data_IF_757824835492
#
_entry.id   IF_757824835492
#
_cell.length_a   1.000
_cell.length_b   1.000
_cell.length_c   1.000
_cell.angle_alpha   90.00
_cell.angle_beta   90.00
_cell.angle_gamma   90.00
#
_symmetry.space_group_name_H-M   'P 1'
#
loop_
_entity.id
_entity.type
_entity.pdbx_description
1 polymer ?
#
# COMPACT_ATOMS: atom_id res chain seq x y z
N UNK A 1 3.12 8.56 21.75
CA UNK A 1 4.69 8.32 20.70
C UNK A 1 4.29 8.49 19.32
N UNK A 2 5.14 9.13 18.53
CA UNK A 2 5.09 9.27 17.42
C UNK A 2 5.86 7.82 16.17
N UNK A 3 4.93 7.42 15.48
CA UNK A 3 5.52 6.34 14.50
C UNK A 3 6.02 7.27 13.85
N UNK A 4 7.24 6.29 13.57
CA UNK A 4 7.97 6.81 12.17
C UNK A 4 7.35 6.61 11.07
N UNK A 5 7.15 7.96 10.62
CA UNK A 5 6.44 8.04 9.08
C UNK A 5 7.61 7.58 8.13
N UNK A 6 6.43 6.58 7.27
CA UNK A 6 6.55 5.65 6.59
C UNK A 6 6.32 6.14 4.89
N UNK A 7 7.00 6.75 3.71
CA UNK A 7 6.52 7.48 3.29
C UNK A 7 6.60 7.09 1.52
N UNK A 8 5.02 6.50 1.23
CA UNK A 8 5.75 5.37 -0.69
C UNK A 8 5.52 6.54 -1.51
N UNK A 9 6.42 8.41 -1.56
CA UNK A 9 5.92 9.07 -2.24
C UNK A 9 7.38 9.68 -2.85
N UNK A 10 7.13 10.32 -4.32
CA UNK A 10 8.48 10.21 -4.91
C UNK A 10 9.48 11.14 -4.48
N UNK A 11 10.50 11.05 -3.54
CA UNK A 11 11.06 11.70 -2.99
C UNK A 11 12.68 11.61 -2.85
N UNK A 12 13.57 12.37 -2.62
CA UNK A 12 14.68 12.13 -3.60
C UNK A 12 16.05 12.02 -2.41
N UNK A 13 16.03 10.87 -2.09
CA UNK A 13 17.14 10.60 -0.59
C UNK A 13 18.19 9.36 -1.33
N UNK A 14 19.28 9.39 -1.19
CA UNK A 14 20.17 8.37 -1.68
C UNK A 14 20.29 7.16 -0.50
N UNK A 15 19.37 6.29 -0.72
CA UNK A 15 19.34 5.43 0.17
C UNK A 15 20.96 4.72 0.34
N UNK A 16 21.44 3.40 1.36
CA UNK A 16 22.40 2.65 1.28
C UNK A 16 22.22 1.50 1.01
N UNK A 17 20.99 1.27 0.32
CA UNK A 17 20.80 -0.35 -0.38
C UNK A 17 21.27 0.02 -1.82
N UNK A 18 20.86 -0.90 -2.44
CA UNK A 18 20.66 -1.13 -4.42
C UNK A 18 19.28 -1.04 -4.23
N UNK A 19 18.91 -0.72 -5.76
CA UNK A 19 17.31 -0.53 -6.21
C UNK A 19 16.87 -2.36 -6.37
N UNK A 20 17.71 -3.33 -6.40
CA UNK A 20 17.51 -4.62 -6.58
C UNK A 20 16.65 -4.81 -5.08
N UNK A 21 17.73 -4.54 -3.91
CA UNK A 21 17.27 -5.15 -2.59
C UNK A 21 15.80 -4.29 -2.14
N UNK A 22 15.79 -3.18 -2.38
CA UNK A 22 14.05 -2.31 -2.31
C UNK A 22 13.04 -3.12 -3.08
N UNK A 23 13.30 -3.46 -4.23
CA UNK A 23 12.28 -4.23 -5.04
C UNK A 23 12.28 -5.61 -4.54
N UNK A 24 12.97 -6.65 -4.04
CA UNK A 24 12.71 -7.54 -3.81
C UNK A 24 11.84 -7.67 -2.27
N UNK A 25 12.37 -7.10 -1.69
CA UNK A 25 11.70 -6.43 -0.05
C UNK A 25 10.32 -5.40 -0.35
N UNK A 26 9.84 -4.83 -1.04
CA UNK A 26 8.96 -4.82 -1.23
C UNK A 26 8.06 -5.60 -1.96
N UNK A 27 8.41 -6.63 -2.98
CA UNK A 27 7.53 -7.93 -3.69
C UNK A 27 7.38 -8.88 -2.42
N UNK A 28 8.39 -8.79 -1.49
CA UNK A 28 8.24 -10.00 -0.49
C UNK A 28 7.76 -9.46 0.31
N UNK A 29 7.13 -7.99 0.53
CA UNK A 29 7.01 -7.84 1.67
C UNK A 29 5.05 -7.95 1.21
N UNK A 30 5.10 -7.42 -0.32
CA UNK A 30 3.41 -7.42 -0.50
C UNK A 30 2.62 -8.51 -0.48
N UNK A 31 3.78 -9.69 -0.85
CA UNK A 31 2.97 -11.29 -1.16
C UNK A 31 2.76 -11.38 0.62
N UNK A 32 3.45 -11.12 1.46
CA UNK A 32 3.29 -11.36 2.78
C UNK A 32 2.09 -10.63 3.72
N UNK A 33 2.07 -9.52 2.99
CA UNK A 33 1.19 -8.71 4.23
C UNK A 33 -0.28 -8.25 3.28
N UNK A 34 -0.41 -8.28 1.68
CA UNK A 34 -1.37 -7.63 1.36
C UNK A 34 -2.46 -8.55 0.95
N UNK A 35 -3.89 -8.54 1.55
CA UNK A 35 -4.34 -9.56 1.25
C UNK A 35 -4.88 -10.09 -0.18
N UNK A 36 -5.39 -11.00 -0.25
CA UNK A 36 -5.64 -11.46 -1.77
C UNK A 36 -6.68 -11.00 -2.97
N UNK A 37 -7.13 -10.09 -2.34
CA UNK A 37 -7.94 -9.40 -3.23
C UNK A 37 -7.47 -8.05 -3.65
N UNK A 38 -5.84 -7.54 -3.27
CA UNK A 38 -5.18 -6.38 -4.02
C UNK A 38 -4.07 -6.90 -4.92
N UNK A 39 -4.59 -6.68 -6.04
CA UNK A 39 -3.57 -6.71 -7.13
C UNK A 39 -2.50 -5.92 -7.52
N UNK A 40 -1.06 -6.18 -7.37
CA UNK A 40 0.13 -5.19 -7.07
C UNK A 40 1.23 -5.88 -8.82
N UNK A 41 1.88 -4.65 -8.87
CA UNK A 41 3.10 -4.98 -9.92
C UNK A 41 3.65 -3.73 -10.46
N UNK A 42 5.04 -3.60 -11.22
CA UNK A 42 5.73 -2.94 -11.56
C UNK A 42 5.96 -2.66 -13.04
N UNK A 43 5.14 -1.60 -14.17
CA UNK A 43 4.54 -1.56 -15.46
C UNK A 43 5.88 -1.84 -15.98
N UNK A 44 7.13 -1.17 -15.89
CA UNK A 44 8.26 -0.49 -16.33
C UNK A 44 9.87 -0.77 -15.33
N UNK A 45 9.42 -1.50 -14.48
CA UNK A 45 10.49 -1.93 -14.09
C UNK A 45 10.92 -0.66 -12.50
N UNK A 46 11.02 -0.80 -11.66
CA UNK A 46 12.11 -0.61 -9.99
C UNK A 46 11.67 0.90 -9.92
N UNK A 47 10.32 1.27 -10.33
CA UNK A 47 10.74 3.15 -9.99
C UNK A 47 9.51 2.66 -9.13
N UNK A 48 8.47 2.23 -9.43
CA UNK A 48 6.93 2.28 -7.99
C UNK A 48 6.82 0.94 -8.47
N UNK A 49 6.03 0.70 -7.14
CA UNK A 49 4.51 -0.61 -7.17
C UNK A 49 3.05 0.43 -7.39
N UNK A 50 2.92 -0.42 -8.28
CA UNK A 50 1.35 0.27 -8.47
C UNK A 50 0.13 -1.18 -7.88
N UNK A 51 -0.97 -0.49 -7.18
CA UNK A 51 -1.09 -1.51 -6.33
C UNK A 51 -2.62 -1.26 -6.62
N UNK A 52 -3.55 -1.85 -7.08
CA UNK A 52 -5.15 -2.21 -7.64
C UNK A 52 -5.65 -2.86 -6.09
N UNK A 53 -6.80 -1.57 -5.69
CA UNK A 53 -7.16 -2.26 -4.13
C UNK A 53 -8.33 -2.80 -4.72
N UNK A 54 -9.75 -2.91 -4.09
CA UNK A 54 -10.67 -3.55 -4.22
C UNK A 54 -11.65 -2.40 -4.77
N UNK A 55 -12.39 -2.48 -5.68
CA UNK A 55 -13.31 -1.79 -6.30
C UNK A 55 -14.01 -0.59 -5.31
N UNK A 56 -14.40 -1.25 -3.92
CA UNK A 56 -14.98 -0.53 -2.86
C UNK A 56 -14.25 0.36 -2.04
N UNK A 57 -13.18 0.27 -2.26
CA UNK A 57 -12.40 0.75 -1.30
C UNK A 57 -11.59 2.23 -2.74
N UNK A 58 -12.16 3.69 -2.22
CA UNK A 58 -11.16 4.79 -2.45
C UNK A 58 -9.50 4.82 -1.80
N UNK A 59 -8.94 5.03 -3.00
CA UNK A 59 -7.18 5.11 -2.08
C UNK A 59 -7.43 6.85 -1.72
N UNK A 60 -8.15 7.34 -2.12
CA UNK A 60 -7.59 9.03 -1.45
C UNK A 60 -8.43 8.77 0.19
N UNK A 61 -9.64 8.41 0.58
CA UNK A 61 -10.15 7.56 2.06
C UNK A 61 -8.58 6.86 2.65
N UNK A 62 -8.57 5.78 2.07
CA UNK A 62 -7.52 4.91 2.28
C UNK A 62 -6.07 6.37 2.47
N UNK A 63 -5.66 6.80 1.96
CA UNK A 63 -4.40 7.94 2.52
C UNK A 63 -4.47 8.15 3.59
N UNK A 64 -6.20 8.69 3.69
CA UNK A 64 -6.17 9.63 5.03
C UNK A 64 -6.40 9.12 6.21
N UNK A 65 -6.53 7.65 6.08
CA UNK A 65 -6.68 6.64 7.35
C UNK A 65 -5.09 6.37 7.65
N UNK A 66 -4.22 6.01 6.46
CA UNK A 66 -2.91 5.22 6.58
C UNK A 66 -2.02 6.64 7.10
N UNK A 67 -2.44 7.79 6.74
CA UNK A 67 -1.73 9.23 7.30
C UNK A 67 -1.34 8.64 9.12
N UNK A 68 -2.55 8.56 9.34
CA UNK A 68 -3.04 8.48 11.16
C UNK A 68 -2.55 7.68 11.72
N UNK A 69 -1.79 6.42 10.82
CA UNK A 69 -0.75 5.20 11.11
C UNK A 69 0.43 5.30 10.87
N UNK A 70 0.89 6.42 10.46
CA UNK A 70 2.63 6.91 9.87
C UNK A 70 2.29 6.41 8.01
N UNK A 71 1.51 6.25 7.84
CA UNK A 71 1.57 5.36 6.08
C UNK A 71 1.17 6.75 5.39
N UNK A 72 2.15 7.21 3.89
CA UNK A 72 1.66 7.85 3.12
C UNK A 72 1.87 7.12 1.91
N UNK A 73 1.08 7.66 0.70
CA UNK A 73 1.49 7.39 -0.82
C UNK A 73 0.73 8.03 -1.54
N UNK A 74 0.93 7.62 -3.08
CA UNK A 74 0.61 8.24 -4.14
C UNK A 74 -0.65 7.92 -4.54
N UNK A 75 -1.65 8.28 -4.30
CA UNK A 75 -3.04 7.75 -4.91
C UNK A 75 -2.99 8.04 -6.68
N UNK A 76 -3.58 6.95 -6.92
CA UNK A 76 -3.17 6.72 -8.74
C UNK A 76 -3.72 7.69 -8.94
N UNK A 77 -4.45 8.04 -10.75
CA UNK A 77 -4.61 9.10 -11.53
C UNK A 77 -5.98 9.76 -10.92
N UNK A 78 -5.84 11.09 -11.00
CA UNK A 78 -7.01 11.09 -10.23
C UNK A 78 -8.19 11.68 -11.65
N UNK A 79 -7.96 11.17 -12.78
CA UNK A 79 -8.35 11.39 -14.36
C UNK A 79 -8.74 10.21 -14.49
N UNK A 80 -9.79 9.77 -14.49
CA UNK A 80 -10.52 8.04 -14.74
C UNK A 80 -11.26 7.00 -13.47
N UNK A 81 -11.18 6.10 -14.00
CA UNK A 81 -12.42 5.39 -13.29
C UNK A 81 -10.95 4.22 -12.17
N UNK A 82 -10.34 4.92 -12.59
CA UNK A 82 -8.98 4.00 -11.43
C UNK A 82 -9.12 4.57 -9.73
N UNK A 83 -9.79 5.25 -9.42
CA UNK A 83 -9.90 5.45 -7.68
C UNK A 83 -9.48 4.46 -6.93
N UNK A 84 -9.02 2.89 -7.16
CA UNK A 84 -8.85 2.58 -6.39
C UNK A 84 -7.87 2.15 -6.54
N UNK A 85 -6.81 2.82 -7.21
CA UNK A 85 -5.16 2.89 -7.19
C UNK A 85 -4.52 3.27 -6.50
N UNK A 86 -3.28 2.50 -5.72
CA UNK A 86 -2.40 3.39 -5.17
C UNK A 86 -0.87 2.96 -5.70
N UNK A 87 0.02 4.39 -5.61
CA UNK A 87 1.47 4.70 -6.40
C UNK A 87 2.67 4.32 -4.86
N UNK A 88 3.28 3.62 -4.92
CA UNK A 88 4.06 3.35 -3.88
C UNK A 88 5.66 2.94 -4.56
N UNK A 89 6.28 4.52 -4.30
CA UNK A 89 7.60 5.11 -4.25
C UNK A 89 8.34 4.52 -3.45
N UNK A 90 9.23 3.85 -3.67
CA UNK A 90 10.16 3.29 -2.38
C UNK A 90 11.52 3.04 -2.55
N UNK A 91 12.60 4.15 -4.16
CA UNK A 91 13.39 3.94 -4.00
C UNK A 91 14.23 4.84 -2.94
N UNK A 92 13.86 5.47 -1.72
CA UNK A 92 14.40 6.12 -0.63
C UNK A 92 14.06 5.46 0.22
N UNK A 93 13.68 4.18 0.59
CA UNK A 93 13.24 3.73 1.55
C UNK A 93 14.14 2.41 1.68
N UNK A 94 14.39 2.13 2.86
CA UNK A 94 15.25 1.15 3.38
C UNK A 94 14.43 0.00 3.48
N UNK A 95 15.01 -1.43 3.23
CA UNK A 95 14.15 -2.53 3.01
C UNK A 95 13.59 -3.11 4.21
N UNK A 96 13.78 -2.62 5.87
CA UNK A 96 12.79 -2.61 6.68
C UNK A 96 11.81 -1.57 6.71
N UNK A 97 11.93 -0.18 6.29
CA UNK A 97 10.81 0.40 6.45
C UNK A 97 10.23 0.50 5.25
N UNK A 98 10.24 -0.19 4.32
CA UNK A 98 9.72 -0.84 3.37
C UNK A 98 8.39 -1.86 3.34
N UNK A 99 8.92 -2.94 4.59
CA UNK A 99 8.50 -4.38 5.14
C UNK A 99 7.14 -3.70 5.75
N UNK A 100 7.63 -2.76 7.13
CA UNK A 100 6.80 -2.22 8.34
C UNK A 100 5.62 -1.25 7.65
N UNK A 101 6.12 -0.65 6.71
CA UNK A 101 5.44 0.10 5.96
C UNK A 101 4.30 -0.50 4.57
N UNK A 102 4.64 -1.63 4.22
CA UNK A 102 3.39 -2.70 3.82
C UNK A 102 2.88 -2.98 4.51
N UNK A 103 3.37 -3.70 5.72
CA UNK A 103 2.63 -4.37 6.50
C UNK A 103 1.31 -3.67 7.51
N UNK A 104 1.21 -2.12 7.61
CA UNK A 104 0.76 -1.05 7.87
C UNK A 104 -0.40 -1.16 7.18
N UNK A 105 0.02 -1.20 5.52
CA UNK A 105 -0.92 -0.42 4.53
C UNK A 105 -1.58 -1.97 4.50
N UNK A 106 -1.47 -2.81 4.31
CA UNK A 106 -1.91 -4.63 4.61
C UNK A 106 -3.03 -4.11 5.85
N UNK A 107 -2.62 -4.30 6.82
CA UNK A 107 -3.73 -4.03 7.57
C UNK A 107 -4.61 -3.20 7.56
N UNK A 108 -4.85 -2.01 7.22
CA UNK A 108 -5.56 -0.82 7.15
C UNK A 108 -6.23 -1.61 5.54
N UNK A 109 -6.08 -1.95 4.71
CA UNK A 109 -6.76 -2.18 3.94
C UNK A 109 -7.99 -3.23 4.04
N UNK A 110 -7.50 -3.95 4.89
CA UNK A 110 -8.29 -5.20 5.42
C UNK A 110 -9.17 -4.64 6.80
N UNK A 111 -8.64 -3.59 7.45
CA UNK A 111 -9.88 -2.98 8.32
C UNK A 111 -10.77 -2.12 7.33
N UNK A 112 -10.21 -1.53 6.31
CA UNK A 112 -11.35 -0.59 5.41
C UNK A 112 -12.54 -1.14 4.88
N UNK A 113 -11.68 -2.77 4.42
CA UNK A 113 -13.17 -3.94 3.95
C UNK A 113 -14.01 -4.05 4.85
N UNK A 114 -13.10 -4.28 5.92
CA UNK A 114 -13.82 -4.79 6.79
C UNK A 114 -15.23 -3.79 7.62
N UNK A 115 -14.72 -2.42 7.50
CA UNK A 115 -15.42 -1.72 7.85
C UNK A 115 -17.20 -1.17 6.35
N UNK A 116 -16.50 -1.10 5.52
CA UNK A 116 -17.38 -1.15 4.15
C UNK A 116 -18.19 -2.51 4.46
N UNK A 117 -17.78 -3.68 4.34
CA UNK A 117 -18.41 -5.08 4.63
C UNK A 117 -20.10 -4.50 5.59
N UNK A 118 -19.75 -3.92 6.84
CA UNK A 118 -20.39 -3.88 8.13
C UNK A 118 -21.96 -2.91 7.61
N UNK A 119 -21.00 -1.66 6.76
CA UNK A 119 -21.74 -1.03 6.52
C UNK A 119 -22.83 -1.07 5.55
N UNK A 120 -22.31 -1.96 4.29
CA UNK A 120 -23.37 -2.90 3.58
C UNK A 120 -24.14 -3.77 3.87
N UNK A 121 -23.94 -4.11 4.97
CA UNK A 121 -25.04 -5.39 5.32
C UNK A 121 -24.54 -6.63 4.78
N UNK A 122 -23.54 -7.13 4.22
CA UNK A 122 -23.09 -7.93 3.05
C UNK A 122 -22.03 -8.50 4.63
N UNK A 123 -22.90 -9.85 5.15
CA UNK A 123 -21.86 -10.59 5.89
C UNK A 123 -20.31 -10.98 5.51
N UNK A 124 -19.61 -10.48 6.35
CA UNK A 124 -18.03 -10.60 5.78
C UNK A 124 -17.86 -11.96 5.68
N UNK A 125 -17.68 -12.63 4.58
CA UNK A 125 -17.37 -13.27 4.06
C UNK A 125 -15.74 -13.43 3.45
N UNK A 126 -15.16 -12.17 3.57
CA UNK A 126 -13.57 -12.32 3.20
C UNK A 126 -13.14 -12.67 3.74
N UNK A 127 -13.06 -13.98 3.33
CA UNK A 127 -11.36 -14.65 4.11
C UNK A 127 -10.34 -13.87 4.27
N UNK A 128 -9.83 -13.37 5.36
CA UNK A 128 -8.54 -12.72 5.62
C UNK A 128 -7.27 -14.07 6.26
N UNK A 129 -7.07 -14.20 5.26
CA UNK A 129 -5.24 -15.15 5.27
C UNK A 129 -4.67 -14.85 4.24
N UNK A 130 -3.19 -15.80 4.32
CA UNK A 130 -2.21 -15.66 3.39
C UNK A 130 -2.60 -17.40 2.41
#
# INVERSE_FOLDING_TARGET
MMKNDIRFVNESHTPSVTREEQRDAIFRAARRHFPHLVTWGSPRGNAALWVILPLEIDAGELLRLSKQEGVTFTPGPVAGDERNTAILHFSHLEPGEIEEGIRRLGGLIVEYMDLVSRINGTSSSHFIGP
#
